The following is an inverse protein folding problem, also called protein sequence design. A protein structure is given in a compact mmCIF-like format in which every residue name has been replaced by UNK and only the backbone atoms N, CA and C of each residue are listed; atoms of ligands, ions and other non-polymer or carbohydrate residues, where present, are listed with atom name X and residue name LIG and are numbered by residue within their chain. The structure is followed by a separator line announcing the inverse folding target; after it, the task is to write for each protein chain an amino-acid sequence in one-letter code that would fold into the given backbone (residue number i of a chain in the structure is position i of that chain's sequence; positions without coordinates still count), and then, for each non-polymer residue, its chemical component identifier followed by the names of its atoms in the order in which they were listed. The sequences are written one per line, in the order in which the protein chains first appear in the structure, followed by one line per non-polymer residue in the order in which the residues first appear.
data_IF_333862554454
#
_entry.id   IF_333862554454
#
_cell.length_a   1.000
_cell.length_b   1.000
_cell.length_c   1.000
_cell.angle_alpha   90.00
_cell.angle_beta   90.00
_cell.angle_gamma   90.00
#
_symmetry.space_group_name_H-M   'P 1'
#
loop_
_entity.id
_entity.type
_entity.pdbx_description
1 polymer ?
#
# COMPACT_ATOMS: atom_id res chain seq x y z
N UNK A 1 -11.64 6.29 -25.67
CA UNK A 1 -10.41 5.05 -24.58
C UNK A 1 -11.25 4.14 -23.83
N UNK A 2 -11.06 4.80 -22.12
CA UNK A 2 -11.64 4.20 -20.80
C UNK A 2 -12.81 3.54 -21.63
N UNK A 3 -14.21 4.26 -22.28
CA UNK A 3 -15.59 3.67 -22.26
C UNK A 3 -15.42 2.78 -23.05
N UNK A 4 -14.36 2.86 -24.38
CA UNK A 4 -14.55 2.01 -25.57
C UNK A 4 -13.69 0.71 -25.23
N UNK A 5 -12.55 0.78 -24.39
CA UNK A 5 -12.02 -0.64 -23.68
C UNK A 5 -12.78 -1.11 -22.57
N UNK A 6 -14.46 -1.03 -22.12
CA UNK A 6 -15.30 -0.96 -21.31
C UNK A 6 -14.63 -1.38 -19.99
N UNK A 7 -14.07 -0.17 -19.36
CA UNK A 7 -13.40 0.54 -17.89
C UNK A 7 -14.25 1.04 -17.44
N UNK A 8 -14.49 1.01 -16.16
CA UNK A 8 -16.04 1.22 -15.05
C UNK A 8 -15.35 2.80 -14.83
N UNK A 9 -15.82 3.60 -15.03
CA UNK A 9 -15.69 4.85 -14.26
C UNK A 9 -16.91 5.33 -13.52
N UNK A 10 -16.07 5.22 -12.17
CA UNK A 10 -16.94 6.06 -10.66
C UNK A 10 -16.37 7.53 -9.76
N UNK A 11 -17.48 7.94 -9.99
CA UNK A 11 -17.34 9.45 -9.25
C UNK A 11 -17.92 9.14 -7.80
N UNK A 12 -16.46 8.83 -6.76
CA UNK A 12 -16.84 9.00 -5.05
C UNK A 12 -17.10 10.00 -4.71
N UNK A 13 -17.40 9.92 -3.63
CA UNK A 13 -18.07 11.21 -2.57
C UNK A 13 -16.90 11.61 -2.05
N UNK A 14 -15.75 11.32 -1.73
CA UNK A 14 -14.88 11.91 -1.57
C UNK A 14 -14.15 13.05 -2.50
N UNK A 15 -12.87 13.76 -2.33
CA UNK A 15 -12.16 14.54 -2.42
C UNK A 15 -10.87 13.94 -3.77
N UNK A 16 -10.02 14.72 -4.58
CA UNK A 16 -8.85 14.36 -4.25
C UNK A 16 -8.85 14.02 -6.21
N UNK A 17 -7.66 13.38 -6.58
CA UNK A 17 -7.83 13.02 -7.90
C UNK A 17 -8.21 12.18 -8.62
N UNK A 18 -7.79 11.57 -9.53
CA UNK A 18 -8.09 10.39 -10.61
C UNK A 18 -7.17 9.35 -10.02
N UNK A 19 -8.11 8.08 -9.58
CA UNK A 19 -7.05 6.66 -9.66
C UNK A 19 -7.05 5.58 -10.75
N UNK A 20 -6.82 5.04 -10.76
CA UNK A 20 -6.69 3.69 -11.57
C UNK A 20 -7.05 2.74 -10.68
N UNK A 21 -8.33 2.00 -10.20
CA UNK A 21 -8.45 0.62 -9.69
C UNK A 21 -8.37 -0.86 -10.34
N UNK A 22 -7.65 -1.91 -10.14
CA UNK A 22 -7.40 -3.21 -11.04
C UNK A 22 -7.27 -4.33 -10.08
N UNK A 23 -6.93 -5.43 -9.97
CA UNK A 23 -6.72 -6.67 -9.42
C UNK A 23 -5.58 -6.41 -8.57
N UNK A 24 -4.66 -5.90 -9.02
CA UNK A 24 -3.32 -5.67 -8.34
C UNK A 24 -3.40 -4.14 -7.60
N UNK A 25 -4.79 -3.65 -6.86
CA UNK A 25 -4.74 -2.48 -6.73
C UNK A 25 -5.24 -3.14 -4.96
N UNK A 26 -4.41 -2.32 -3.95
CA UNK A 26 -4.42 -2.57 -2.56
C UNK A 26 -5.29 -1.11 -1.89
N UNK A 27 -6.53 -1.34 -1.20
CA UNK A 27 -7.40 -0.12 -0.76
C UNK A 27 -7.69 -0.55 0.62
N UNK A 28 -7.27 0.51 1.15
CA UNK A 28 -7.79 0.86 2.58
C UNK A 28 -9.00 1.98 3.26
N UNK A 29 -9.46 1.57 4.14
CA UNK A 29 -10.56 2.55 4.54
C UNK A 29 -10.88 2.79 5.87
N UNK A 30 -10.36 3.60 6.35
CA UNK A 30 -10.46 3.75 7.91
C UNK A 30 -11.82 4.71 8.11
N UNK A 31 -12.51 4.70 9.28
CA UNK A 31 -14.51 5.32 9.32
C UNK A 31 -14.21 5.64 11.21
N UNK A 32 -13.86 7.50 11.18
CA UNK A 32 -13.54 7.46 12.48
C UNK A 32 -14.79 8.09 12.84
N UNK A 33 -15.30 7.96 13.99
CA UNK A 33 -15.92 8.58 14.97
C UNK A 33 -15.21 10.27 15.78
N UNK A 34 -15.50 11.12 16.28
CA UNK A 34 -14.66 12.35 16.72
C UNK A 34 -14.86 12.11 17.98
N UNK A 35 -15.43 11.66 18.60
CA UNK A 35 -15.97 11.16 19.92
C UNK A 35 -15.26 10.33 20.62
N UNK A 36 -14.79 9.25 19.83
CA UNK A 36 -13.77 8.23 19.88
C UNK A 36 -12.48 8.13 19.59
N UNK A 37 -12.59 9.05 18.54
CA UNK A 37 -11.24 9.88 18.35
C UNK A 37 -10.85 11.13 18.44
N UNK A 38 -11.12 11.78 19.66
CA UNK A 38 -10.83 13.03 19.81
C UNK A 38 -9.28 13.80 19.61
N UNK A 39 -8.85 12.95 19.65
CA UNK A 39 -6.83 13.47 19.93
C UNK A 39 -6.80 13.51 17.99
N UNK A 40 -7.74 12.97 17.39
CA UNK A 40 -7.60 12.89 15.70
C UNK A 40 -8.28 14.17 15.19
N UNK A 41 -7.88 15.38 15.12
CA UNK A 41 -9.12 16.68 14.55
C UNK A 41 -9.35 15.92 13.14
N UNK A 42 -10.61 16.36 12.96
CA UNK A 42 -10.92 16.04 11.51
C UNK A 42 -10.96 17.03 10.53
N UNK A 43 -9.34 17.14 10.02
CA UNK A 43 -9.16 17.77 9.14
C UNK A 43 -8.16 16.82 7.64
N UNK A 44 -8.21 16.87 6.93
CA UNK A 44 -7.19 15.84 6.11
C UNK A 44 -6.03 15.57 6.65
N UNK A 45 -5.12 16.77 6.69
CA UNK A 45 -4.12 16.44 7.21
C UNK A 45 -3.45 15.63 8.08
N UNK A 46 -4.32 15.88 9.08
CA UNK A 46 -4.10 15.27 10.91
C UNK A 46 -4.90 14.42 10.52
N UNK A 47 -5.61 13.72 9.75
CA UNK A 47 -6.38 12.02 9.86
C UNK A 47 -5.10 11.48 9.05
N UNK A 48 -4.60 11.70 7.50
CA UNK A 48 -3.43 11.32 7.38
C UNK A 48 -2.12 10.90 8.18
N UNK A 49 -1.92 12.19 8.56
CA UNK A 49 -0.85 12.42 9.88
C UNK A 49 -0.96 10.85 10.65
N UNK A 50 -2.07 10.84 11.66
CA UNK A 50 -2.65 10.03 12.42
C UNK A 50 -2.06 8.61 11.70
N UNK A 51 -3.38 8.16 10.89
CA UNK A 51 -2.73 7.16 10.02
C UNK A 51 -1.64 6.75 9.48
N UNK A 52 -0.58 7.61 9.16
CA UNK A 52 0.94 7.51 8.55
C UNK A 52 1.69 7.04 10.18
N UNK A 53 1.39 7.75 10.79
CA UNK A 53 1.91 7.38 12.35
C UNK A 53 1.73 6.20 12.99
N UNK A 54 0.32 6.00 13.39
CA UNK A 54 -0.06 5.40 14.12
C UNK A 54 -0.76 3.76 13.52
N UNK A 55 -0.75 3.89 12.04
CA UNK A 55 -1.19 2.66 11.57
C UNK A 55 -0.29 1.90 10.59
N UNK A 56 0.33 2.54 9.04
CA UNK A 56 0.86 2.60 8.38
C UNK A 56 2.07 1.83 8.53
N UNK A 57 2.93 3.38 9.24
CA UNK A 57 4.06 3.29 9.55
C UNK A 57 4.84 2.04 10.46
N UNK A 58 3.58 1.44 11.56
CA UNK A 58 3.94 0.52 12.66
C UNK A 58 4.01 -0.96 11.10
N UNK A 59 2.90 -0.52 10.56
CA UNK A 59 2.73 -1.91 9.24
C UNK A 59 4.02 -2.11 8.90
N UNK A 60 4.29 -0.71 7.72
CA UNK A 60 5.81 -1.08 6.74
C UNK A 60 7.08 -1.35 7.57
N UNK A 61 7.31 -0.77 8.89
CA UNK A 61 8.10 -0.85 9.43
C UNK A 61 8.20 -2.74 9.64
N UNK A 62 7.43 -3.17 10.40
CA UNK A 62 7.28 -4.88 10.29
C UNK A 62 7.22 -5.39 9.13
N UNK A 63 6.88 -4.94 8.18
CA UNK A 63 7.61 -5.69 7.13
C UNK A 63 8.58 -5.77 6.54
N UNK A 64 9.52 -4.68 6.87
CA UNK A 64 10.55 -4.21 6.90
C UNK A 64 11.29 -5.55 7.24
N UNK A 65 10.96 -5.55 8.70
CA UNK A 65 11.85 -6.45 9.68
C UNK A 65 11.20 -7.91 9.28
N UNK A 66 10.38 -8.17 9.09
CA UNK A 66 10.44 -9.72 8.44
C UNK A 66 10.98 -10.13 6.89
N UNK A 67 11.55 -8.68 6.38
CA UNK A 67 12.36 -8.88 4.91
C UNK A 67 13.60 -9.43 5.56
N UNK A 68 13.94 -8.58 6.61
CA UNK A 68 15.48 -8.60 6.67
C UNK A 68 15.50 -10.52 7.94
N UNK A 69 14.60 -10.42 8.75
CA UNK A 69 14.48 -11.68 9.11
C UNK A 69 14.69 -13.05 8.52
N UNK A 70 13.95 -12.68 7.16
CA UNK A 70 13.71 -14.20 6.69
C UNK A 70 14.56 -14.14 5.36
N UNK A 71 15.90 -13.50 5.58
CA UNK A 71 17.03 -13.63 4.33
C UNK A 71 17.69 -15.08 4.55
N UNK A 72 17.15 -15.56 3.73
CA UNK A 72 18.00 -17.35 3.82
C UNK A 72 19.25 -17.52 4.61
N UNK A 73 19.53 -18.05 5.33
CA UNK A 73 21.09 -18.42 5.98
C UNK A 73 21.54 -18.75 4.77
N UNK A 74 22.56 -18.53 4.09
CA UNK A 74 24.17 -19.03 3.20
C UNK A 74 23.98 -20.49 3.85
N UNK A 75 23.27 -21.73 3.33
CA UNK A 75 23.68 -22.89 3.99
C UNK A 75 25.12 -23.03 2.73
N UNK A 76 26.29 -22.63 3.41
CA UNK A 76 27.25 -23.53 2.93
C UNK A 76 27.12 -24.98 3.46
N UNK A 77 26.75 -25.64 2.16
CA UNK A 77 27.03 -27.21 2.14
C UNK A 77 28.44 -27.44 2.00
N UNK A 78 28.87 -27.51 2.63
CA UNK A 78 30.44 -28.48 2.64
C UNK A 78 30.01 -29.42 2.02
N UNK A 79 29.90 -29.99 1.16
CA UNK A 79 30.70 -31.34 0.10
C UNK A 79 31.98 -31.58 0.53
N UNK A 80 32.44 -32.87 1.75
CA UNK A 80 33.75 -33.09 1.42
C UNK A 80 33.69 -34.48 0.36
N UNK A 81 34.85 -33.89 -0.70
CA UNK A 81 35.15 -35.03 -1.62
C UNK A 81 35.70 -34.55 -3.05
N UNK A 82 37.10 -34.32 -2.65
CA UNK A 82 37.72 -35.02 -3.77
C UNK A 82 37.75 -34.26 -5.58
N UNK A 83 38.85 -33.49 -5.83
CA UNK A 83 39.31 -33.93 -7.63
C UNK A 83 39.13 -35.13 -8.31
N UNK A 84 38.39 -33.79 -9.47
CA UNK A 84 38.41 -34.95 -10.78
C UNK A 84 38.32 -33.87 -12.18
N UNK A 85 39.03 -33.42 -12.64
CA UNK A 85 38.78 -32.85 -13.96
C UNK A 85 37.62 -33.69 -15.13
N UNK A 86 37.06 -32.64 -15.81
CA UNK A 86 37.13 -32.86 -17.77
C UNK A 86 36.00 -31.68 -17.70
N UNK A 87 36.54 -31.12 -18.70
CA UNK A 87 35.70 -29.66 -19.64
C UNK A 87 34.72 -30.17 -20.38
N UNK A 88 33.76 -29.51 -21.12
CA UNK A 88 32.67 -29.26 -21.72
C UNK A 88 31.30 -29.57 -21.98
N UNK A 89 30.81 -28.54 -22.59
CA UNK A 89 29.44 -28.72 -22.48
C UNK A 89 28.46 -27.24 -22.64
N UNK A 90 28.46 -26.14 -23.13
CA UNK A 90 27.37 -25.00 -23.42
C UNK A 90 26.20 -25.59 -22.77
N UNK A 91 26.05 -24.78 -22.24
CA UNK A 91 24.28 -24.03 -21.36
C UNK A 91 24.09 -23.41 -20.89
N UNK A 92 23.49 -21.57 -21.66
CA UNK A 92 22.62 -20.36 -21.64
C UNK A 92 22.71 -20.46 -20.15
N UNK A 93 22.99 -19.41 -19.73
CA UNK A 93 23.22 -19.09 -18.25
C UNK A 93 22.18 -17.92 -18.25
N UNK A 94 21.21 -17.84 -17.88
CA UNK A 94 20.25 -16.20 -17.83
C UNK A 94 20.30 -15.62 -16.54
N UNK A 95 21.24 -14.65 -16.82
CA UNK A 95 22.27 -13.42 -16.49
C UNK A 95 21.05 -12.89 -15.19
N UNK A 96 20.46 -12.81 -14.27
CA UNK A 96 20.15 -11.77 -12.84
C UNK A 96 20.94 -11.15 -12.84
N UNK A 97 20.88 -9.88 -13.02
CA UNK A 97 21.69 -8.26 -13.10
C UNK A 97 21.57 -7.78 -11.69
N UNK A 98 22.35 -8.61 -10.82
CA UNK A 98 22.35 -8.57 -9.50
C UNK A 98 22.90 -6.65 -9.71
N UNK A 99 22.41 -6.09 -8.50
CA UNK A 99 23.02 -4.82 -8.65
C UNK A 99 24.57 -4.62 -7.79
N UNK A 100 25.31 -5.01 -8.29
CA UNK A 100 26.70 -4.19 -8.18
C UNK A 100 27.04 -2.51 -8.23
N UNK A 101 26.29 -1.99 -7.44
CA UNK A 101 27.02 -0.99 -7.32
C UNK A 101 27.98 -0.25 -6.09
N UNK A 102 29.15 0.14 -5.90
CA UNK A 102 30.18 -0.30 -4.88
C UNK A 102 29.89 0.87 -4.29
N UNK A 103 30.01 1.24 -2.70
CA UNK A 103 30.71 2.69 -2.29
C UNK A 103 29.22 2.85 -1.46
N UNK A 104 29.08 2.29 0.26
CA UNK A 104 29.10 2.87 1.70
C UNK A 104 28.95 1.73 2.30
N UNK A 105 29.56 1.68 3.76
CA UNK A 105 29.34 0.58 4.59
C UNK A 105 28.71 1.13 5.78
N UNK A 106 27.05 1.29 5.18
CA UNK A 106 26.00 0.73 5.53
C UNK A 106 25.53 -0.59 5.48
N UNK A 107 24.40 -1.31 6.46
CA UNK A 107 23.70 -2.24 6.35
C UNK A 107 22.93 -1.79 5.14
N UNK A 108 21.90 -2.32 4.41
CA UNK A 108 21.32 -2.05 3.44
C UNK A 108 19.97 -1.53 3.97
N UNK A 109 19.53 -0.59 3.88
CA UNK A 109 18.80 0.40 4.84
C UNK A 109 17.58 0.27 3.72
N UNK A 110 16.52 -0.55 4.59
CA UNK A 110 14.78 -0.56 3.39
C UNK A 110 14.42 0.43 3.49
N UNK A 111 13.75 0.77 2.12
CA UNK A 111 12.99 2.37 1.91
C UNK A 111 12.17 2.14 3.65
N UNK A 112 11.92 4.11 3.78
CA UNK A 112 11.43 4.15 5.01
C UNK A 112 10.05 5.02 3.93
N UNK A 113 8.63 4.38 5.13
CA UNK A 113 7.66 4.81 4.80
C UNK A 113 6.89 6.08 5.34
N UNK A 114 6.22 7.31 4.77
CA UNK A 114 6.60 8.30 4.88
C UNK A 114 5.13 9.27 4.69
N UNK A 115 4.40 9.81 5.58
CA UNK A 115 3.71 10.72 4.64
C UNK A 115 4.11 12.50 4.32
N UNK A 116 4.04 12.55 2.86
CA UNK A 116 4.86 13.75 2.17
C UNK A 116 3.98 14.60 1.33
N UNK A 117 3.51 15.98 1.80
CA UNK A 117 2.43 16.24 0.99
C UNK A 117 1.03 15.46 1.71
N UNK A 118 0.58 15.13 0.66
CA UNK A 118 -0.66 14.26 0.88
C UNK A 118 -1.09 13.04 0.61
N UNK A 119 0.39 12.24 0.20
CA UNK A 119 0.95 10.85 -0.32
C UNK A 119 1.31 10.33 0.70
N UNK A 120 1.17 8.82 0.33
CA UNK A 120 2.51 7.91 1.40
C UNK A 120 3.67 7.62 0.16
N UNK A 121 4.45 7.78 0.47
CA UNK A 121 5.85 7.60 0.28
C UNK A 121 6.12 6.32 0.35
N UNK A 122 7.49 5.85 -0.32
CA UNK A 122 8.14 4.55 0.17
C UNK A 122 9.71 5.25 -0.08
N UNK A 123 10.75 5.49 0.32
CA UNK A 123 12.03 5.74 -0.27
C UNK A 123 11.81 7.09 -1.00
N UNK A 124 11.24 7.91 -1.26
CA UNK A 124 10.90 9.05 -1.87
C UNK A 124 10.41 9.10 -3.00
N UNK A 125 9.51 7.62 -3.63
CA UNK A 125 9.01 7.38 -4.15
C UNK A 125 7.32 7.19 -3.80
N UNK A 126 5.91 7.74 -4.61
CA UNK A 126 4.30 7.31 -4.29
C UNK A 126 4.50 5.84 -3.90
N UNK A 127 3.67 5.60 -3.00
CA UNK A 127 3.09 4.14 -3.24
C UNK A 127 1.24 4.31 -2.97
N UNK A 128 0.91 5.52 -2.36
CA UNK A 128 -0.53 5.87 -1.84
C UNK A 128 -1.08 6.66 -2.28
N UNK A 129 -2.30 7.22 -2.81
CA UNK A 129 -3.15 7.98 -2.82
C UNK A 129 -4.59 8.18 -1.70
N UNK A 130 -4.47 9.21 -1.16
CA UNK A 130 -5.32 9.81 0.07
C UNK A 130 -6.47 10.58 -0.61
N UNK A 131 -7.47 9.96 0.28
CA UNK A 131 -8.68 10.74 0.19
C UNK A 131 -9.78 10.59 1.23
N UNK A 132 -10.06 11.75 1.83
CA UNK A 132 -10.93 11.93 2.84
C UNK A 132 -12.70 12.61 2.65
N UNK A 133 -13.05 12.30 3.24
CA UNK A 133 -14.81 12.81 3.39
C UNK A 133 -14.84 12.95 5.27
N UNK A 134 -15.68 14.22 5.29
CA UNK A 134 -15.41 14.87 6.66
C UNK A 134 -16.84 15.48 6.82
N UNK A 135 -17.31 14.96 8.16
CA UNK A 135 -18.62 15.08 8.17
C UNK A 135 -18.95 15.58 9.82
N UNK A 136 -19.70 16.60 10.49
CA UNK A 136 -19.74 16.86 11.61
C UNK A 136 -19.25 16.12 12.86
N UNK A 137 -19.65 14.76 12.82
CA UNK A 137 -19.35 13.66 13.96
C UNK A 137 -18.49 12.70 13.63
N UNK A 138 -17.88 13.20 12.42
CA UNK A 138 -16.99 11.48 11.74
C UNK A 138 -16.43 12.28 10.36
N UNK A 139 -15.19 11.25 10.06
CA UNK A 139 -14.63 11.48 8.97
C UNK A 139 -14.03 10.06 8.60
N UNK A 140 -13.95 9.63 6.93
CA UNK A 140 -13.55 8.66 6.47
C UNK A 140 -12.27 8.91 5.89
N UNK A 141 -10.94 8.12 5.98
CA UNK A 141 -9.93 8.14 4.97
C UNK A 141 -9.58 6.93 4.08
N UNK A 142 -9.75 7.34 3.04
CA UNK A 142 -9.26 6.13 1.66
C UNK A 142 -7.78 6.13 1.52
N UNK A 143 -7.53 4.95 1.46
CA UNK A 143 -5.87 5.00 0.53
C UNK A 143 -5.94 3.90 -0.20
N UNK A 144 -5.35 4.46 -1.49
CA UNK A 144 -5.40 3.33 -2.84
C UNK A 144 -3.55 3.06 -3.01
N UNK A 145 -3.15 2.18 -2.44
CA UNK A 145 -2.18 1.62 -2.68
C UNK A 145 -1.35 0.73 -3.95
N UNK A 146 -0.46 0.85 -4.43
CA UNK A 146 0.22 0.26 -5.23
C UNK A 146 0.75 -0.82 -5.14
N UNK A 147 0.37 -1.79 -5.13
CA UNK A 147 0.48 -3.13 -4.85
C UNK A 147 1.48 -3.29 -5.95
N UNK A 148 0.65 -3.84 -7.29
CA UNK A 148 1.58 -3.12 -8.69
C UNK A 148 0.64 -2.77 -9.50
N UNK A 149 0.79 -2.52 -10.84
CA UNK A 149 0.07 -1.76 -11.70
C UNK A 149 0.08 -2.05 -12.84
N UNK A 150 -0.44 -2.02 -13.79
CA UNK A 150 -0.59 -2.24 -15.40
C UNK A 150 -0.26 -0.49 -15.95
N UNK A 151 1.07 -0.77 -16.43
CA UNK A 151 1.30 0.70 -17.28
C UNK A 151 0.63 0.82 -18.25
N UNK A 152 -0.28 0.32 -19.07
CA UNK A 152 -0.81 0.34 -20.03
C UNK A 152 -2.02 0.61 -19.26
N UNK A 153 -2.99 0.48 -18.22
CA UNK A 153 -3.64 1.10 -17.67
C UNK A 153 -3.51 2.71 -16.71
N UNK A 154 -2.25 3.00 -16.81
CA UNK A 154 -2.07 3.87 -16.17
C UNK A 154 -1.80 5.21 -17.60
N UNK A 155 -2.41 4.88 -18.75
CA UNK A 155 -2.28 5.67 -19.63
C UNK A 155 -3.90 6.18 -19.49
N UNK A 156 -4.33 5.96 -18.96
CA UNK A 156 -5.84 6.44 -18.49
C UNK A 156 -6.02 7.71 -17.88
N UNK A 157 -4.91 8.09 -17.05
CA UNK A 157 -4.91 9.07 -16.22
C UNK A 157 -4.02 10.24 -16.73
N UNK A 158 -4.86 11.13 -17.21
CA UNK A 158 -4.82 12.91 -17.48
C UNK A 158 -3.42 13.17 -16.71
N UNK A 159 -2.86 13.70 -17.32
CA UNK A 159 -1.93 14.60 -16.63
C UNK A 159 -2.73 15.83 -15.19
N UNK A 160 -2.24 15.59 -13.74
CA UNK A 160 -2.97 16.25 -13.25
C UNK A 160 -2.79 18.01 -13.28
N UNK A 161 -3.41 19.06 -13.34
CA UNK A 161 -2.95 20.29 -13.43
C UNK A 161 -2.26 20.66 -12.43
N UNK A 162 -2.58 19.98 -11.23
CA UNK A 162 -1.42 20.55 -9.94
C UNK A 162 -0.76 19.10 -9.53
N UNK A 163 0.49 18.93 -9.23
CA UNK A 163 1.67 17.89 -8.92
C UNK A 163 1.92 18.20 -7.37
N UNK A 164 2.19 17.24 -6.36
CA UNK A 164 3.05 17.41 -5.58
C UNK A 164 4.59 18.09 -5.83
N UNK A 165 5.12 18.77 -4.61
CA UNK A 165 6.29 19.56 -5.69
C UNK A 165 7.53 18.39 -5.47
N UNK A 166 7.14 17.77 -4.26
CA UNK A 166 8.15 16.99 -4.65
C UNK A 166 8.44 15.60 -5.55
N UNK A 167 7.19 15.91 -6.73
CA UNK A 167 7.53 15.25 -7.59
C UNK A 167 8.88 15.15 -8.30
N UNK A 168 9.11 16.93 -8.88
CA UNK A 168 10.03 17.69 -9.34
C UNK A 168 9.68 16.85 -11.23
N UNK A 169 10.45 17.01 -11.48
CA UNK A 169 10.66 16.75 -13.34
C UNK A 169 10.60 14.91 -13.28
N UNK A 170 10.42 14.31 -12.35
CA UNK A 170 10.53 12.76 -12.67
C UNK A 170 9.28 12.36 -13.60
N UNK A 171 9.32 11.18 -14.13
CA UNK A 171 8.65 10.38 -15.07
C UNK A 171 7.82 9.55 -14.08
N UNK A 172 6.90 8.92 -14.83
CA UNK A 172 5.55 8.18 -13.90
C UNK A 172 6.82 7.07 -13.11
N UNK A 173 7.54 6.42 -14.19
CA UNK A 173 7.90 5.00 -13.22
C UNK A 173 9.05 5.67 -12.10
N UNK A 174 9.71 6.62 -12.69
CA UNK A 174 10.61 7.50 -11.49
C UNK A 174 10.08 7.93 -10.13
N UNK A 175 8.16 8.33 -10.50
CA UNK A 175 7.80 8.74 -9.20
C UNK A 175 7.00 7.95 -8.16
N UNK A 176 6.69 6.80 -8.97
CA UNK A 176 5.66 5.69 -8.26
C UNK A 176 6.91 4.65 -7.65
N UNK A 177 6.28 3.78 -6.81
CA UNK A 177 7.19 2.57 -6.57
C UNK A 177 5.82 1.93 -6.35
N UNK A 178 6.07 0.42 -7.38
CA UNK A 178 5.05 -0.79 -7.03
C UNK A 178 5.55 -1.39 -5.33
N UNK A 179 4.70 -1.48 -4.60
CA UNK A 179 5.25 -2.29 -3.36
C UNK A 179 5.76 -3.94 -3.31
N UNK A 180 5.11 -4.51 -4.37
CA UNK A 180 5.60 -5.49 -5.09
C UNK A 180 6.67 -6.00 -5.41
N UNK A 181 7.53 -5.02 -6.11
CA UNK A 181 9.18 -4.73 -5.95
C UNK A 181 9.96 -4.99 -4.90
N UNK A 182 9.70 -4.91 -3.75
CA UNK A 182 10.36 -4.61 -2.19
C UNK A 182 9.72 -6.19 -1.63
N UNK A 183 8.19 -6.20 -1.59
CA UNK A 183 7.54 -6.85 -0.27
C UNK A 183 7.56 -8.51 -0.80
N UNK A 184 7.25 -8.65 -2.51
CA UNK A 184 7.45 -10.13 -3.35
C UNK A 184 7.86 -11.13 -1.98
N UNK A 185 9.17 -11.11 -1.80
CA UNK A 185 9.47 -11.75 -0.74
C UNK A 185 9.03 -12.31 0.60
N UNK A 186 7.15 -11.60 1.06
CA UNK A 186 6.86 -11.79 2.01
C UNK A 186 5.86 -12.69 1.79
N UNK A 187 5.34 -13.10 0.75
CA UNK A 187 4.00 -13.62 -0.11
C UNK A 187 3.68 -12.27 -1.18
N UNK A 188 2.38 -12.53 -1.61
CA UNK A 188 1.39 -11.61 -2.11
C UNK A 188 0.79 -10.71 -1.59
N UNK A 189 -0.39 -9.58 -2.31
CA UNK A 189 -0.67 -8.67 -1.92
C UNK A 189 -1.18 -8.79 -0.42
N UNK A 190 -1.79 -10.31 -0.07
CA UNK A 190 -2.26 -9.90 1.26
C UNK A 190 -1.42 -9.95 2.42
N UNK A 191 0.03 -10.29 2.15
CA UNK A 191 0.78 -10.17 3.38
C UNK A 191 0.73 -8.53 4.13
N UNK A 192 0.40 -7.65 2.82
CA UNK A 192 0.22 -6.40 3.63
C UNK A 192 -1.02 -5.68 4.51
N UNK A 193 -1.98 -6.81 3.79
CA UNK A 193 -3.63 -6.71 5.35
C UNK A 193 -2.65 -7.47 6.60
N UNK A 194 -1.73 -8.81 6.36
CA UNK A 194 -1.81 -9.47 7.72
C UNK A 194 -0.27 -8.86 8.55
N UNK A 195 0.32 -7.95 8.03
CA UNK A 195 1.45 -6.94 8.72
C UNK A 195 0.35 -5.99 9.30
N UNK A 196 -0.47 -4.98 8.53
CA UNK A 196 -1.08 -3.84 9.16
C UNK A 196 -2.38 -4.15 10.19
N UNK A 197 -2.81 -5.63 10.00
CA UNK A 197 -3.06 -5.89 11.32
C UNK A 197 -2.51 -6.65 12.43
N UNK A 198 -1.59 -7.09 12.86
CA UNK A 198 -0.74 -7.29 13.18
C UNK A 198 0.18 -6.25 13.82
N UNK A 199 0.49 -5.31 13.52
CA UNK A 199 0.78 -3.88 14.14
C UNK A 199 -0.30 -3.60 14.57
N UNK A 200 -1.54 -2.80 13.68
CA UNK A 200 -2.62 -1.98 14.66
C UNK A 200 -2.91 -2.78 16.22
N UNK A 201 -3.22 -4.37 15.85
CA UNK A 201 -3.28 -5.15 17.23
C UNK A 201 -2.40 -4.47 18.46
N UNK A 202 -1.25 -4.07 18.21
CA UNK A 202 -0.56 -3.26 19.06
C UNK A 202 -1.04 -2.14 20.04
N UNK A 203 -1.84 -1.36 19.16
CA UNK A 203 -2.45 -0.09 19.76
C UNK A 203 -3.67 -0.31 19.73
N UNK A 204 -4.47 -1.21 19.48
CA UNK A 204 -6.19 -1.38 19.59
C UNK A 204 -6.49 -2.97 19.78
N UNK A 205 -8.10 -2.63 19.89
CA UNK A 205 -8.17 -4.16 20.02
C UNK A 205 -8.90 -4.19 18.68
N UNK A 206 -8.61 -4.88 17.95
CA UNK A 206 -8.97 -5.80 16.57
C UNK A 206 -10.03 -6.69 16.89
N UNK A 207 -11.46 -6.79 16.05
CA UNK A 207 -12.58 -7.61 16.07
C UNK A 207 -12.97 -7.87 14.44
N UNK A 208 -12.29 -8.76 13.64
CA UNK A 208 -12.73 -8.82 12.60
C UNK A 208 -14.35 -9.39 12.40
N UNK A 209 -14.91 -8.94 11.69
CA UNK A 209 -16.22 -9.20 11.18
C UNK A 209 -15.84 -9.22 9.59
N UNK A 210 -17.13 -10.21 9.08
CA UNK A 210 -17.04 -10.49 7.60
C UNK A 210 -18.24 -9.80 7.22
N UNK A 211 -18.16 -9.54 5.83
CA UNK A 211 -19.16 -8.98 5.32
C UNK A 211 -20.82 -8.93 5.67
N UNK A 212 -20.71 -10.29 5.55
CA UNK A 212 -21.92 -11.22 6.39
C UNK A 212 -22.32 -10.43 7.13
N UNK A 213 -21.87 -10.60 7.96
CA UNK A 213 -21.95 -10.26 9.96
C UNK A 213 -22.17 -8.74 10.12
N UNK A 214 -21.36 -7.87 9.05
CA UNK A 214 -21.59 -6.38 8.78
C UNK A 214 -22.70 -5.81 8.56
N UNK A 215 -23.11 -6.33 7.30
CA UNK A 215 -24.79 -6.77 6.75
C UNK A 215 -25.59 -6.78 7.28
N UNK A 216 -25.59 -7.70 8.07
CA UNK A 216 -26.15 -8.35 9.30
C UNK A 216 -26.74 -7.15 10.35
N UNK A 217 -25.43 -6.80 11.01
CA UNK A 217 -25.78 -5.68 12.09
C UNK A 217 -26.78 -4.61 11.31
N UNK A 218 -25.82 -4.03 10.27
CA UNK A 218 -26.62 -2.95 8.77
C UNK A 218 -27.94 -3.21 9.33
N UNK A 219 -28.43 -4.35 8.42
CA UNK A 219 -30.13 -4.40 8.58
C UNK A 219 -31.02 -4.80 9.59
N UNK A 220 -30.35 -5.19 10.44
CA UNK A 220 -31.13 -5.92 12.01
C UNK A 220 -31.37 -4.32 12.84
N UNK A 221 -30.15 -3.88 13.11
CA UNK A 221 -29.52 -2.96 14.06
C UNK A 221 -30.30 -1.33 13.43
N UNK A 222 -29.53 -1.00 12.74
CA UNK A 222 -30.17 -0.06 11.43
C UNK A 222 -31.13 0.12 10.75
N UNK A 223 -32.05 -0.86 10.41
CA UNK A 223 -33.13 -0.40 9.71
C UNK A 223 -32.65 -0.53 8.28
N UNK A 224 -31.56 -1.23 8.34
CA UNK A 224 -31.18 -1.61 6.24
C UNK A 224 -30.48 -0.17 5.36
N UNK A 225 -29.48 -0.27 4.72
CA UNK A 225 -29.29 0.75 3.48
C UNK A 225 -30.47 1.66 3.76
N UNK A 226 -31.48 1.30 3.13
CA UNK A 226 -32.57 2.19 2.35
C UNK A 226 -32.49 3.14 3.22
N UNK A 227 -33.14 2.98 4.51
CA UNK A 227 -33.81 3.07 5.56
C UNK A 227 -32.70 4.38 5.95
N UNK A 228 -31.51 3.91 5.89
CA UNK A 228 -30.62 4.66 6.18
C UNK A 228 -30.24 6.36 5.64
N UNK A 229 -30.55 6.07 3.49
CA UNK A 229 -30.57 6.41 2.70
C UNK A 229 -31.85 7.45 3.01
N UNK A 230 -32.96 7.36 2.76
CA UNK A 230 -34.28 7.73 2.77
C UNK A 230 -34.59 9.10 4.48
N UNK A 231 -33.49 8.39 5.90
CA UNK A 231 -33.51 9.31 6.70
C UNK A 231 -32.63 10.52 6.71
N UNK A 232 -31.85 10.44 5.86
CA UNK A 232 -30.62 11.22 5.79
C UNK A 232 -29.90 12.23 4.65
N UNK A 233 -30.94 11.69 3.36
CA UNK A 233 -30.82 12.27 1.89
C UNK A 233 -32.23 13.15 2.00
#
# INVERSE_FOLDING_TARGET
RVREEGVLVLKRFSGGGTVVLDHSSLWTTFIGRNHHFPHVPSYPRDIMKWTADVIFGPAFQQMNQSLLSNKPQKRTLMVPGKSCGVETGTGKAYTTKNITTATTTSPPQLPKFELVENDYVLGGRKMGGNAQSIVKNGWLHHTSFLWDYDDQHMQYLTLPPKRPEYRGNRSHDQFLVKLRELYSPLGDKHAFFQHLRASSEQSFQIQPVSLKDAMQIVNTELGGFQNWFETKC
#
